data_IF_113641653049
#
_entry.id   IF_113641653049
#
_cell.length_a   1.000
_cell.length_b   1.000
_cell.length_c   1.000
_cell.angle_alpha   90.00
_cell.angle_beta   90.00
_cell.angle_gamma   90.00
#
_symmetry.space_group_name_H-M   'P 1'
#
loop_
_entity.id
_entity.type
_entity.pdbx_description
1 polymer ?
#
# COMPACT_ATOMS: atom_id res chain seq x y z
N UNK A 1 26.16 9.26 -0.44
CA UNK A 1 24.93 9.20 0.20
C UNK A 1 24.57 10.17 -0.07
N UNK A 2 22.85 9.73 -0.25
CA UNK A 2 21.98 11.11 -0.89
C UNK A 2 21.88 12.00 0.42
N UNK A 3 21.92 13.11 0.61
CA UNK A 3 21.18 13.92 1.65
C UNK A 3 20.35 13.82 2.18
N UNK A 4 19.52 14.35 3.33
CA UNK A 4 17.91 14.47 3.89
C UNK A 4 17.17 14.89 2.76
N UNK A 5 17.80 16.32 2.29
CA UNK A 5 16.92 16.64 1.49
C UNK A 5 16.34 16.13 0.31
N UNK A 6 17.44 15.11 -0.49
CA UNK A 6 17.46 14.39 -1.79
C UNK A 6 16.50 13.14 -1.48
N UNK A 7 16.53 12.51 -0.16
CA UNK A 7 15.24 11.58 0.30
C UNK A 7 14.06 11.89 -0.23
N UNK A 8 13.71 13.30 0.93
CA UNK A 8 12.36 13.88 1.17
C UNK A 8 11.98 14.39 -0.33
N UNK A 9 13.06 15.07 -1.12
CA UNK A 9 12.48 15.19 -2.30
C UNK A 9 11.56 14.00 -2.84
N UNK A 10 12.41 13.13 -3.27
CA UNK A 10 12.07 11.38 -3.91
C UNK A 10 10.79 10.77 -2.89
N UNK A 11 10.67 11.13 -1.72
CA UNK A 11 9.51 10.73 -1.07
C UNK A 11 8.48 11.05 -0.99
N UNK A 12 8.44 12.55 -1.60
CA UNK A 12 7.33 13.63 -1.86
C UNK A 12 7.30 14.26 -3.37
N UNK A 13 7.49 13.47 -4.09
CA UNK A 13 7.54 13.44 -5.61
C UNK A 13 6.19 13.05 -5.93
N UNK A 14 5.77 13.81 -6.72
CA UNK A 14 4.31 13.50 -7.62
C UNK A 14 4.79 11.72 -8.08
N UNK A 15 5.69 11.81 -8.92
CA UNK A 15 5.91 10.45 -9.68
C UNK A 15 5.58 8.72 -8.78
N UNK A 16 6.59 9.37 -7.22
CA UNK A 16 6.65 8.54 -6.10
C UNK A 16 4.91 7.96 -5.41
N UNK A 17 4.31 9.47 -5.51
CA UNK A 17 3.24 9.52 -4.53
C UNK A 17 1.98 8.70 -5.83
N UNK A 18 1.92 8.67 -7.16
CA UNK A 18 1.35 8.09 -7.87
C UNK A 18 1.42 6.75 -7.91
N UNK A 19 3.03 6.27 -7.44
CA UNK A 19 2.95 4.94 -7.83
C UNK A 19 2.74 4.13 -6.61
N UNK A 20 2.64 4.65 -4.93
CA UNK A 20 2.57 4.16 -3.72
C UNK A 20 0.49 4.07 -3.50
N UNK A 21 0.13 5.30 -4.21
CA UNK A 21 -1.52 5.61 -4.46
C UNK A 21 -1.86 4.52 -5.53
N UNK A 22 -1.20 4.01 -6.42
CA UNK A 22 -1.38 3.08 -7.36
C UNK A 22 -1.55 1.73 -6.37
N UNK A 23 -0.30 1.22 -5.61
CA UNK A 23 -0.71 -0.10 -4.84
C UNK A 23 -1.04 -0.01 -3.69
N UNK A 24 -1.81 0.93 -2.93
CA UNK A 24 -2.96 1.03 -1.93
C UNK A 24 -4.09 1.08 -2.30
N UNK A 25 -4.16 1.53 -3.94
CA UNK A 25 -5.86 1.32 -4.50
C UNK A 25 -5.72 -0.14 -4.74
N UNK A 26 -4.96 -0.71 -5.12
CA UNK A 26 -4.99 -2.24 -5.65
C UNK A 26 -5.44 -2.94 -4.15
N UNK A 27 -4.37 -2.99 -2.91
CA UNK A 27 -4.87 -3.13 -1.95
C UNK A 27 -6.35 -3.11 -0.93
N UNK A 28 -6.59 -1.81 -1.38
CA UNK A 28 -8.25 -1.54 -1.25
C UNK A 28 -9.17 -1.94 -1.89
N UNK A 29 -9.19 -2.46 -3.52
CA UNK A 29 -10.06 -2.51 -4.23
C UNK A 29 -9.89 -4.32 -4.09
N UNK A 30 -9.00 -5.24 -4.05
CA UNK A 30 -8.88 -6.71 -3.16
C UNK A 30 -9.48 -6.82 -1.80
N UNK A 31 -9.02 -6.34 -0.69
CA UNK A 31 -10.51 -6.22 0.52
C UNK A 31 -11.76 -5.66 0.30
N UNK A 32 -11.95 -4.67 -0.70
CA UNK A 32 -13.28 -4.94 -1.19
C UNK A 32 -13.57 -6.04 -1.89
N UNK A 33 -13.26 -6.26 -2.77
CA UNK A 33 -13.52 -7.63 -3.21
C UNK A 33 -13.67 -8.86 -2.62
N UNK A 34 -12.61 -9.26 -1.30
CA UNK A 34 -13.27 -9.74 -0.38
C UNK A 34 -14.43 -9.75 0.44
N UNK A 35 -14.28 -8.42 1.11
CA UNK A 35 -15.74 -8.62 1.80
C UNK A 35 -16.97 -8.55 0.86
N UNK A 36 -16.86 -7.74 -0.92
CA UNK A 36 -18.46 -8.37 -1.72
C UNK A 36 -18.05 -9.93 -1.86
N UNK A 37 -17.12 -11.23 -2.09
CA UNK A 37 -17.05 -12.15 -2.39
C UNK A 37 -17.74 -13.55 -1.16
N UNK A 38 -17.74 -12.48 0.29
CA UNK A 38 -17.81 -12.89 1.33
C UNK A 38 -19.67 -12.62 1.70
N UNK A 39 -19.88 -11.80 1.04
CA UNK A 39 -21.56 -11.01 1.22
C UNK A 39 -22.37 -11.55 0.35
N UNK A 40 -23.96 -11.91 0.46
CA UNK A 40 -24.86 -12.21 -0.14
C UNK A 40 -25.24 -10.87 -0.51
N UNK A 41 -25.21 -10.41 -2.29
CA UNK A 41 -25.67 -9.19 -2.16
C UNK A 41 -27.52 -9.60 -2.78
N UNK A 42 -28.36 -8.43 -2.12
CA UNK A 42 -29.63 -8.43 -2.46
C UNK A 42 -30.14 -8.36 -3.21
N UNK A 43 -31.50 -7.85 -4.18
CA UNK A 43 -32.06 -7.45 -4.83
C UNK A 43 -32.30 -5.95 -4.99
N UNK A 44 -32.11 -5.16 -3.61
CA UNK A 44 -31.65 -3.81 -3.82
C UNK A 44 -31.06 -3.67 -4.40
N UNK A 45 -29.38 -4.51 -4.60
CA UNK A 45 -28.30 -4.04 -4.37
C UNK A 45 -27.52 -4.05 -3.30
N UNK A 46 -28.32 -4.35 -1.94
CA UNK A 46 -27.33 -4.30 -0.90
C UNK A 46 -26.84 -5.54 -0.71
N UNK A 47 -25.63 -5.45 0.36
CA UNK A 47 -24.97 -6.56 0.52
C UNK A 47 -24.77 -6.70 2.15
N UNK A 48 -25.80 -8.27 2.31
CA UNK A 48 -25.55 -8.95 3.50
C UNK A 48 -24.52 -9.56 3.98
N UNK A 49 -23.69 -9.14 5.04
CA UNK A 49 -22.45 -9.80 5.28
C UNK A 49 -23.31 -10.83 6.71
N UNK A 50 -22.41 -12.07 6.80
CA UNK A 50 -22.54 -13.27 7.82
C UNK A 50 -22.13 -12.43 9.26
N UNK A 51 -22.63 -12.36 10.30
CA UNK A 51 -22.59 -11.63 11.48
C UNK A 51 -21.24 -12.16 12.09
N UNK A 52 -20.73 -13.53 11.81
CA UNK A 52 -19.78 -14.00 12.22
C UNK A 52 -18.37 -13.39 11.46
N UNK A 53 -18.21 -12.51 10.37
CA UNK A 53 -17.42 -11.80 9.71
C UNK A 53 -17.65 -10.62 9.98
N UNK A 54 -18.81 -10.20 10.08
CA UNK A 54 -18.92 -8.60 11.26
C UNK A 54 -17.79 -8.34 12.03
N UNK A 55 -18.80 -9.41 13.33
CA UNK A 55 -17.92 -9.50 14.52
C UNK A 55 -16.56 -9.27 14.57
N UNK A 56 -15.91 -10.32 13.67
CA UNK A 56 -14.41 -10.48 13.41
C UNK A 56 -13.59 -9.88 12.95
N UNK A 57 -14.42 -8.63 11.87
CA UNK A 57 -13.90 -7.77 11.05
C UNK A 57 -13.61 -6.38 12.41
N UNK A 58 -15.01 -6.02 12.68
CA UNK A 58 -15.09 -5.38 14.14
C UNK A 58 -13.88 -5.49 15.26
N UNK A 59 -13.49 -6.54 15.24
CA UNK A 59 -12.67 -6.98 16.11
C UNK A 59 -11.41 -6.68 16.09
N UNK A 60 -11.10 -6.82 15.19
CA UNK A 60 -9.87 -6.54 13.69
C UNK A 60 -9.52 -4.93 13.91
N UNK A 61 -10.45 -4.39 13.59
CA UNK A 61 -10.51 -3.17 13.21
C UNK A 61 -9.81 -2.18 14.58
N UNK A 62 -10.81 -2.83 16.03
CA UNK A 62 -10.49 -2.02 17.25
C UNK A 62 -9.41 -2.86 17.72
N UNK A 63 -8.53 -3.53 16.94
CA UNK A 63 -7.29 -4.32 17.80
C UNK A 63 -6.05 -3.50 17.22
N UNK A 64 -4.92 -3.23 18.42
CA UNK A 64 -3.81 -2.36 17.82
C UNK A 64 -3.25 -3.27 17.15
N UNK A 65 -2.11 -3.00 15.99
CA UNK A 65 -1.05 -4.05 15.67
C UNK A 65 -0.16 -4.59 16.25
N UNK A 66 0.24 -4.23 17.91
CA UNK A 66 0.49 -4.70 19.17
C UNK A 66 -0.13 -6.00 19.37
N UNK A 67 -1.30 -5.68 19.31
CA UNK A 67 -1.93 -6.65 20.02
C UNK A 67 -2.57 -7.72 19.12
N UNK A 68 -2.69 -7.62 17.93
CA UNK A 68 -3.22 -8.50 16.86
C UNK A 68 -2.03 -9.95 17.29
N UNK A 69 -2.63 -11.26 16.35
CA UNK A 69 -2.20 -12.41 17.09
C UNK A 69 -0.68 -12.49 15.77
N UNK A 70 -0.01 -13.15 15.90
CA UNK A 70 1.49 -13.51 15.23
C UNK A 70 1.67 -13.58 13.84
N UNK A 71 0.15 -14.46 13.30
CA UNK A 71 -0.98 -14.51 12.10
C UNK A 71 -1.16 -13.47 11.70
N UNK A 72 -1.66 -12.38 12.20
CA UNK A 72 -2.67 -11.56 11.43
C UNK A 72 -1.83 -10.00 11.34
N UNK A 73 -0.32 -10.24 11.97
CA UNK A 73 0.66 -8.80 12.11
C UNK A 73 1.62 -9.94 10.94
N UNK A 74 1.54 -11.09 10.61
CA UNK A 74 2.34 -11.57 9.52
C UNK A 74 2.03 -11.40 8.17
N UNK A 75 0.29 -11.23 8.13
CA UNK A 75 -0.76 -10.80 6.75
C UNK A 75 0.06 -9.43 6.78
N UNK A 76 -0.16 -8.65 7.60
CA UNK A 76 0.20 -7.34 7.22
C UNK A 76 1.39 -6.47 6.91
N UNK A 77 2.38 -7.28 7.18
CA UNK A 77 3.63 -7.36 6.98
C UNK A 77 3.81 -7.84 5.36
N UNK A 78 3.18 -8.42 5.26
CA UNK A 78 3.24 -9.24 3.71
C UNK A 78 2.63 -7.95 3.18
N UNK A 79 1.45 -7.85 3.15
CA UNK A 79 1.09 -6.40 2.40
C UNK A 79 2.32 -5.67 2.02
N UNK A 80 3.15 -5.00 3.40
CA UNK A 80 3.66 -3.80 3.24
C UNK A 80 4.75 -4.72 2.37
N UNK A 81 5.41 -5.72 2.60
CA UNK A 81 6.13 -6.17 1.55
C UNK A 81 6.18 -6.17 0.02
N UNK A 82 4.84 -5.98 -0.32
CA UNK A 82 4.29 -5.77 -1.64
C UNK A 82 5.02 -4.51 -2.28
N UNK A 83 4.93 -3.29 -1.94
CA UNK A 83 5.31 -2.06 -1.99
C UNK A 83 6.60 -1.16 -1.87
N UNK A 84 6.97 -2.35 -0.82
CA UNK A 84 8.49 -2.07 -0.41
C UNK A 84 9.94 -1.92 -1.09
N UNK A 85 9.40 -2.97 -2.27
CA UNK A 85 10.27 -2.63 -3.61
C UNK A 85 10.30 -1.42 -4.73
N UNK A 86 8.99 -0.82 -4.23
CA UNK A 86 9.02 0.82 -5.19
C UNK A 86 9.88 1.43 -4.02
N UNK A 87 10.00 1.33 -3.20
CA UNK A 87 10.66 2.57 -2.22
C UNK A 87 11.83 2.43 -2.13
N UNK A 88 12.39 0.99 -2.14
CA UNK A 88 13.57 0.97 -2.26
C UNK A 88 14.15 0.94 -3.67
N UNK A 89 13.52 1.34 -5.07
CA UNK A 89 13.63 1.61 -6.27
C UNK A 89 13.65 2.74 -6.16
N UNK A 90 12.92 3.85 -5.60
CA UNK A 90 13.14 5.18 -5.98
C UNK A 90 14.21 5.40 -5.17
N UNK A 91 14.41 5.10 -4.01
CA UNK A 91 16.00 5.83 -3.33
C UNK A 91 16.79 5.01 -4.04
N UNK A 92 17.24 4.45 -4.57
CA UNK A 92 18.14 4.05 -5.29
C UNK A 92 18.26 4.02 -6.42
N UNK A 93 17.70 4.51 -7.61
CA UNK A 93 17.63 4.57 -8.97
C UNK A 93 18.34 6.07 -9.37
N UNK A 94 19.20 6.30 -9.95
CA UNK A 94 19.80 7.73 -10.29
C UNK A 94 18.11 8.45 -10.96
N UNK A 95 18.33 9.78 -10.22
CA UNK A 95 17.12 10.19 -11.55
C UNK A 95 17.98 10.66 -12.81
N UNK A 96 16.86 10.42 -13.72
CA UNK A 96 17.71 10.49 -15.08
C UNK A 96 17.62 12.30 -15.26
N UNK A 97 18.47 12.85 -15.16
CA UNK A 97 18.60 14.39 -15.22
C UNK A 97 19.69 15.16 -14.64
N UNK A 98 20.83 14.62 -15.34
CA UNK A 98 21.65 15.38 -15.85
C UNK A 98 22.17 15.20 -17.23
N UNK A 99 21.93 15.30 -18.27
CA UNK A 99 22.41 15.65 -19.58
C UNK A 99 22.83 17.06 -19.75
N UNK A 100 24.38 17.38 -19.24
CA UNK A 100 24.71 18.44 -19.38
C UNK A 100 26.00 18.31 -18.67
N UNK A 101 26.98 18.04 -19.63
CA UNK A 101 28.52 18.13 -19.73
C UNK A 101 29.35 17.03 -20.19
N UNK A 102 28.87 17.41 -22.09
CA UNK A 102 30.26 16.74 -22.32
C UNK A 102 30.78 17.38 -23.16
N UNK A 103 32.32 18.05 -22.71
CA UNK A 103 32.91 19.02 -23.49
C UNK A 103 32.87 18.30 -24.89
N UNK A 104 32.95 19.38 -25.74
CA UNK A 104 33.46 19.42 -27.22
C UNK A 104 34.71 19.82 -27.11
N UNK A 105 35.77 19.47 -27.20
CA UNK A 105 37.21 19.33 -28.25
C UNK A 105 37.90 17.85 -27.98
#
# INVERSE_FOLDING_TARGET
MPTNDHIREVLESDELMHRLATVEHERWAHWQQYVHDHGQRQDDGSLLIPAELVNRWDEQISTTYSDLSAKEQQSDQEQVRRYLPTIIEALTLPVNGTAADTPSD
#
